data_IF_986670290514
#
_entry.id   IF_986670290514
#
_cell.length_a   1.000
_cell.length_b   1.000
_cell.length_c   1.000
_cell.angle_alpha   90.00
_cell.angle_beta   90.00
_cell.angle_gamma   90.00
#
_symmetry.space_group_name_H-M   'P 1'
#
loop_
_entity.id
_entity.type
_entity.pdbx_description
1 polymer ?
#
# COMPACT_ATOMS: atom_id res chain seq x y z
N UNK A 1 -8.67 -4.49 -7.92
CA UNK A 1 -8.40 -5.08 -9.16
C UNK A 1 -9.77 -6.05 -9.52
N UNK A 2 -10.53 -5.16 -10.26
CA UNK A 2 -11.88 -5.98 -10.98
C UNK A 2 -11.90 -6.99 -11.91
N UNK A 3 -10.44 -7.02 -12.46
CA UNK A 3 -10.13 -8.78 -13.35
C UNK A 3 -9.54 -9.49 -11.93
N UNK A 4 -10.09 -9.62 -11.00
CA UNK A 4 -8.94 -10.80 -10.04
C UNK A 4 -9.79 -11.80 -10.07
N UNK A 5 -9.33 -12.86 -10.10
CA UNK A 5 -10.24 -14.31 -9.82
C UNK A 5 -11.13 -14.32 -8.54
N UNK A 6 -10.41 -13.95 -7.78
CA UNK A 6 -10.33 -13.08 -6.32
C UNK A 6 -11.41 -12.17 -6.53
N UNK A 7 -12.56 -12.31 -5.48
CA UNK A 7 -14.11 -11.53 -5.52
C UNK A 7 -13.79 -10.12 -4.67
N UNK A 8 -12.79 -10.05 -4.42
CA UNK A 8 -12.87 -9.17 -3.48
C UNK A 8 -11.40 -9.12 -2.74
N UNK A 9 -11.10 -8.18 -3.40
CA UNK A 9 -9.22 -7.20 -3.02
C UNK A 9 -9.89 -6.59 -1.92
N UNK A 10 -9.22 -6.81 -0.57
CA UNK A 10 -8.90 -6.26 0.04
C UNK A 10 -8.14 -5.33 0.29
N UNK A 11 -8.46 -3.48 0.08
CA UNK A 11 -7.56 -2.40 0.87
C UNK A 11 -7.88 -2.03 1.60
N UNK A 12 -6.80 -1.34 2.56
CA UNK A 12 -7.14 -0.58 3.97
C UNK A 12 -6.24 0.47 3.83
N UNK A 13 -6.53 1.70 3.68
CA UNK A 13 -5.41 3.12 4.16
C UNK A 13 -5.52 2.80 5.51
N UNK A 14 -4.65 3.52 5.70
CA UNK A 14 -4.33 4.23 7.19
C UNK A 14 -3.29 5.72 6.93
N UNK A 15 -4.65 6.48 7.20
CA UNK A 15 -5.02 8.26 7.77
C UNK A 15 -4.42 8.52 8.90
N UNK A 16 -4.17 8.11 9.62
CA UNK A 16 -4.28 7.97 10.93
C UNK A 16 -5.45 8.79 11.55
N UNK A 17 -5.37 10.11 12.05
CA UNK A 17 -6.59 10.83 12.38
C UNK A 17 -7.10 11.80 11.37
N UNK A 18 -7.27 11.37 10.23
CA UNK A 18 -7.45 12.45 9.30
C UNK A 18 -8.68 11.64 8.50
N UNK A 19 -9.67 12.55 8.07
CA UNK A 19 -11.03 11.81 7.14
C UNK A 19 -11.40 12.63 5.96
N UNK A 20 -12.43 11.45 5.22
CA UNK A 20 -12.74 12.38 4.12
C UNK A 20 -11.97 13.41 3.18
N UNK A 21 -12.01 14.91 2.85
CA UNK A 21 -11.43 15.56 2.47
C UNK A 21 -9.95 15.74 2.54
N UNK A 22 -9.75 15.55 4.25
CA UNK A 22 -8.34 15.73 4.17
C UNK A 22 -7.25 14.66 3.95
N UNK A 23 -7.86 13.25 3.70
CA UNK A 23 -7.06 12.39 2.49
C UNK A 23 -7.30 12.53 1.10
N UNK A 24 -7.68 13.44 0.74
CA UNK A 24 -7.65 13.83 -0.64
C UNK A 24 -6.44 14.09 -1.35
N UNK A 25 -5.14 14.29 -0.32
CA UNK A 25 -4.21 14.35 -0.76
C UNK A 25 -2.98 13.82 0.24
N UNK A 26 -1.89 12.92 -0.09
CA UNK A 26 -0.83 12.73 0.80
C UNK A 26 -0.31 14.19 1.46
N UNK A 27 0.13 14.42 2.62
CA UNK A 27 0.31 15.63 2.79
C UNK A 27 2.22 15.36 3.14
N UNK A 28 3.27 16.57 2.74
CA UNK A 28 4.14 16.42 2.49
C UNK A 28 5.10 15.83 4.35
N UNK A 29 5.61 15.67 4.73
CA UNK A 29 6.40 15.05 6.05
C UNK A 29 6.79 16.07 6.77
N UNK A 30 6.18 16.49 7.97
CA UNK A 30 5.79 15.37 8.89
C UNK A 30 4.07 15.29 9.05
N UNK A 31 3.52 16.02 8.32
CA UNK A 31 2.26 15.63 8.00
C UNK A 31 1.33 14.77 7.85
N UNK A 32 2.09 13.54 7.28
CA UNK A 32 1.52 12.43 7.16
C UNK A 32 2.04 11.86 8.23
N UNK A 33 2.66 11.74 9.22
CA UNK A 33 2.78 10.84 10.36
C UNK A 33 1.93 11.27 11.36
N UNK A 34 1.72 9.45 11.93
CA UNK A 34 0.59 10.07 13.04
C UNK A 34 1.16 10.82 14.61
N UNK A 35 1.33 10.69 14.82
CA UNK A 35 1.63 11.92 16.67
C UNK A 35 2.33 10.22 17.39
N UNK A 36 2.16 8.95 17.25
CA UNK A 36 2.68 7.60 17.67
C UNK A 36 3.83 7.22 16.51
N UNK A 37 4.56 8.07 15.62
CA UNK A 37 5.51 8.12 14.81
C UNK A 37 4.99 6.87 13.56
N UNK A 38 3.96 6.68 13.19
CA UNK A 38 3.85 5.91 12.36
C UNK A 38 2.99 6.77 10.78
N UNK A 39 3.84 6.80 9.82
CA UNK A 39 3.14 6.94 8.66
C UNK A 39 2.32 6.67 8.39
N UNK A 40 1.38 7.36 7.46
CA UNK A 40 0.65 7.26 6.65
C UNK A 40 1.09 5.54 5.51
N UNK A 41 -0.26 5.17 5.52
CA UNK A 41 0.05 3.52 4.52
C UNK A 41 -1.26 3.41 3.64
N UNK A 42 -0.69 2.42 2.67
CA UNK A 42 -2.02 1.85 1.90
C UNK A 42 -1.65 0.25 2.11
N UNK A 43 -2.79 -0.89 2.34
CA UNK A 43 -2.40 -2.23 2.70
C UNK A 43 -3.25 -2.74 1.54
N UNK A 44 -3.15 -3.70 0.24
CA UNK A 44 -3.75 -4.58 -0.32
C UNK A 44 -3.40 -5.79 -0.39
N UNK A 45 -4.36 -6.72 0.00
CA UNK A 45 -4.16 -8.05 0.47
C UNK A 45 -5.27 -8.58 -1.49
N UNK A 46 -4.24 -9.31 -1.72
CA UNK A 46 -4.49 -10.01 -3.38
C UNK A 46 -4.09 -11.28 -3.22
N UNK A 47 -4.66 -12.55 -2.54
CA UNK A 47 -3.95 -14.00 -2.28
C UNK A 47 -3.01 -14.28 -3.16
N UNK A 48 -2.01 -14.83 -3.13
CA UNK A 48 -1.56 -15.16 -1.68
C UNK A 48 -0.28 -13.86 -0.80
N UNK A 49 -0.41 -12.59 -1.57
CA UNK A 49 0.30 -11.76 -0.97
C UNK A 49 -0.81 -10.63 -0.39
N UNK A 50 0.13 -10.00 0.64
CA UNK A 50 -0.07 -8.89 1.29
C UNK A 50 1.00 -7.74 0.85
N UNK A 51 0.70 -6.48 -0.12
CA UNK A 51 1.65 -5.41 0.04
C UNK A 51 1.07 -4.34 0.60
N UNK A 52 1.53 -3.81 1.38
CA UNK A 52 2.09 -2.43 2.32
C UNK A 52 2.60 -1.43 1.64
N UNK A 53 2.39 -0.15 1.27
CA UNK A 53 3.21 0.80 0.88
C UNK A 53 2.93 1.94 1.68
N UNK A 54 4.17 2.09 2.32
CA UNK A 54 3.98 3.62 3.20
C UNK A 54 4.43 4.61 2.68
N UNK A 55 3.25 6.24 2.74
CA UNK A 55 3.20 7.28 1.67
C UNK A 55 4.09 8.05 2.50
N UNK A 56 5.24 7.62 3.43
CA UNK A 56 6.59 8.88 3.76
C UNK A 56 7.50 8.34 2.59
N UNK A 57 7.95 9.46 1.92
CA UNK A 57 9.07 9.48 0.77
C UNK A 57 10.51 8.93 1.12
N UNK A 58 10.97 8.11 0.87
CA UNK A 58 11.73 6.86 1.20
C UNK A 58 11.77 5.77 2.49
N UNK A 59 10.92 5.46 2.46
CA UNK A 59 10.59 4.68 3.26
C UNK A 59 10.65 3.25 2.66
N UNK A 60 10.90 2.16 2.98
CA UNK A 60 10.63 0.52 2.34
C UNK A 60 9.06 0.32 2.09
N UNK A 61 9.13 -0.39 1.18
CA UNK A 61 7.30 -0.88 0.60
C UNK A 61 7.46 -2.48 1.63
N UNK A 62 6.71 -3.36 1.71
CA UNK A 62 6.34 -4.38 2.60
C UNK A 62 5.39 -5.29 1.24
N UNK A 63 6.37 -6.81 1.46
CA UNK A 63 5.71 -7.32 0.53
C UNK A 63 5.68 -8.94 1.46
N UNK A 64 4.62 -9.40 1.79
CA UNK A 64 4.89 -10.72 2.36
C UNK A 64 3.47 -11.89 1.82
N UNK A 65 4.15 -13.39 2.11
CA UNK A 65 3.26 -14.05 1.21
C UNK A 65 3.15 -14.99 2.89
N UNK A 66 1.78 -15.06 2.86
CA UNK A 66 0.75 -15.25 3.63
C UNK A 66 0.18 -16.55 3.95
N UNK A 67 0.63 -17.42 3.02
CA UNK A 67 1.02 -18.53 2.87
C UNK A 67 1.62 -19.13 3.59
N UNK A 68 2.77 -19.15 3.16
CA UNK A 68 4.24 -19.57 3.66
C UNK A 68 4.60 -18.75 5.00
N UNK A 69 4.05 -17.29 5.35
CA UNK A 69 4.92 -16.53 6.31
C UNK A 69 3.07 -15.85 6.84
N UNK A 70 2.79 -16.67 7.49
CA UNK A 70 1.59 -16.04 7.95
C UNK A 70 1.17 -14.88 9.04
N UNK A 71 2.61 -14.81 9.85
CA UNK A 71 3.14 -13.82 10.73
C UNK A 71 3.66 -12.96 9.96
N UNK A 72 3.87 -12.82 9.06
CA UNK A 72 3.84 -11.74 8.01
C UNK A 72 5.84 -10.89 8.71
N UNK A 73 6.50 -11.83 9.35
CA UNK A 73 8.10 -11.81 9.20
C UNK A 73 8.85 -11.34 8.73
N UNK A 74 8.93 -12.12 7.31
CA UNK A 74 9.72 -11.82 6.31
C UNK A 74 9.78 -10.93 5.21
N UNK A 75 9.72 -9.58 5.34
CA UNK A 75 9.90 -8.35 4.04
C UNK A 75 10.22 -8.71 3.48
N UNK A 76 9.46 -9.61 1.88
CA UNK A 76 9.94 -10.34 0.26
C UNK A 76 10.55 -8.55 -0.82
N UNK A 77 9.73 -7.21 -0.42
CA UNK A 77 9.97 -6.39 -1.20
C UNK A 77 10.84 -5.98 -1.60
N UNK A 78 12.39 -6.43 -1.13
CA UNK A 78 13.65 -5.94 -1.52
C UNK A 78 14.33 -7.83 -2.23
N UNK A 79 13.41 -8.53 -1.96
CA UNK A 79 13.76 -10.12 -2.82
C UNK A 79 13.44 -10.15 -4.63
N UNK A 80 14.77 -9.92 -5.31
CA UNK A 80 14.48 -9.92 -6.75
C UNK A 80 13.31 -10.82 -7.02
N UNK A 81 13.76 -12.63 -6.52
CA UNK A 81 12.22 -13.17 -7.07
C UNK A 81 11.39 -12.74 -7.16
N UNK A 82 10.40 -11.79 -6.15
CA UNK A 82 9.52 -11.44 -5.81
C UNK A 82 9.00 -10.01 -6.64
N UNK A 83 9.99 -9.93 -7.42
CA UNK A 83 9.87 -8.47 -7.97
C UNK A 83 8.48 -8.49 -9.37
N UNK A 84 8.30 -8.94 -9.68
CA UNK A 84 7.05 -8.93 -10.43
C UNK A 84 5.62 -9.19 -9.59
N UNK A 85 5.59 -9.74 -8.83
CA UNK A 85 4.10 -9.84 -7.60
C UNK A 85 4.43 -8.42 -6.83
N UNK A 86 5.68 -7.74 -6.49
CA UNK A 86 5.58 -5.77 -6.00
C UNK A 86 4.93 -5.46 -7.06
N UNK A 87 5.24 -5.64 -8.66
CA UNK A 87 4.76 -4.51 -9.59
C UNK A 87 3.49 -4.82 -9.96
N UNK A 88 2.76 -6.60 -9.95
CA UNK A 88 1.43 -6.45 -9.80
C UNK A 88 0.78 -5.67 -8.57
N UNK A 89 1.11 -6.26 -7.12
CA UNK A 89 0.31 -5.03 -6.82
C UNK A 89 0.30 -3.63 -6.01
N UNK A 90 1.69 -3.02 -6.81
CA UNK A 90 1.94 -2.11 -6.99
C UNK A 90 0.65 -1.50 -7.98
N UNK A 91 0.61 -2.28 -9.16
CA UNK A 91 -0.66 -1.72 -10.21
C UNK A 91 -2.22 -1.76 -9.40
N UNK A 92 -2.44 -2.75 -8.53
CA UNK A 92 -3.29 -3.38 -8.28
C UNK A 92 -3.44 -2.58 -7.52
N UNK A 93 -2.97 -1.86 -6.30
CA UNK A 93 -2.91 -0.13 -5.76
C UNK A 93 -3.61 0.62 -6.01
N UNK A 94 -2.78 0.97 -7.44
CA UNK A 94 -3.55 1.92 -7.76
C UNK A 94 -4.61 1.83 -8.83
N UNK A 95 -5.15 0.78 -9.46
CA UNK A 95 -6.05 0.53 -9.89
C UNK A 95 -7.46 0.62 -8.90
N UNK A 96 -6.94 0.00 -7.35
CA UNK A 96 -8.03 0.06 -6.36
C UNK A 96 -8.55 1.07 -5.63
N UNK A 97 -7.27 1.96 -6.13
CA UNK A 97 -7.73 3.52 -5.25
C UNK A 97 -8.18 4.46 -6.43
N UNK A 98 -8.32 4.18 -8.04
CA UNK A 98 -8.62 4.75 -8.76
C UNK A 98 -10.29 4.30 -8.76
N UNK A 99 -10.38 2.87 -8.40
CA UNK A 99 -11.84 2.44 -8.50
C UNK A 99 -12.36 3.18 -7.29
N UNK A 100 -11.87 3.23 -5.97
CA UNK A 100 -12.78 3.69 -5.17
C UNK A 100 -13.02 5.74 -4.96
N UNK A 101 -12.14 5.76 -6.21
CA UNK A 101 -12.40 7.41 -6.16
C UNK A 101 -11.03 8.02 -5.26
N UNK A 102 -10.08 7.34 -4.47
CA UNK A 102 -9.62 7.45 -3.27
C UNK A 102 -7.99 9.22 -3.87
N UNK A 103 -8.55 10.23 -3.69
CA UNK A 103 -8.43 11.18 -4.62
C UNK A 103 -6.60 11.17 -4.63
N UNK A 104 -6.26 10.57 -3.28
CA UNK A 104 -4.79 10.24 -2.80
C UNK A 104 -3.42 10.00 -3.81
N UNK A 105 -4.67 9.23 -4.81
CA UNK A 105 -3.74 8.41 -5.79
C UNK A 105 -2.85 9.13 -6.66
N UNK A 106 -3.48 10.31 -7.10
CA UNK A 106 -2.72 11.60 -7.56
C UNK A 106 -1.34 12.25 -7.27
N UNK A 107 -1.53 11.74 -5.91
CA UNK A 107 -0.16 12.71 -5.05
C UNK A 107 0.80 11.53 -3.84
N UNK A 108 0.45 9.99 -4.75
CA UNK A 108 1.26 9.59 -3.89
C UNK A 108 2.99 9.64 -4.39
N UNK A 109 3.76 9.89 -3.16
CA UNK A 109 5.02 9.56 -3.37
C UNK A 109 5.81 8.34 -3.91
N UNK A 110 6.77 8.62 -4.62
CA UNK A 110 7.62 7.89 -5.83
C UNK A 110 7.96 6.99 -5.27
N UNK A 111 7.52 5.31 -5.42
CA UNK A 111 8.58 4.08 -5.42
C UNK A 111 9.77 3.68 -5.25
N UNK A 112 10.64 3.46 -4.95
CA UNK A 112 11.70 2.41 -5.25
C UNK A 112 11.71 2.00 -6.62
N UNK A 113 12.90 2.17 -7.05
CA UNK A 113 12.94 0.94 -8.35
C UNK A 113 13.77 -0.11 -7.87
#
# INVERSE_FOLDING_TARGET
>A
NSEAAWPHTTMMPFTADKFGADCDRVPDPPANVHKAGIPWYVMIVQSPYKYIRTLNPNEPEELYDLLTDPDELTNLAADPAHAEALKTLRAATLAELKRTDAKMVDSLPPVKE
#
